data_IF_252286951329
#
_entry.id   IF_252286951329
#
_cell.length_a   1.000
_cell.length_b   1.000
_cell.length_c   1.000
_cell.angle_alpha   90.00
_cell.angle_beta   90.00
_cell.angle_gamma   90.00
#
_symmetry.space_group_name_H-M   'P 1'
#
loop_
_entity.id
_entity.type
_entity.pdbx_description
1 polymer ?
#
# COMPACT_ATOMS: atom_id res chain seq x y z
N UNK A 1 -0.37 -25.87 29.95
CA UNK A 1 -0.74 -24.20 29.81
C UNK A 1 -0.14 -23.93 28.35
N UNK A 2 -1.03 -22.97 28.12
CA UNK A 2 -0.15 -22.94 25.94
C UNK A 2 0.61 -22.08 26.64
N UNK A 3 1.83 -21.76 25.26
CA UNK A 3 2.85 -20.64 25.52
C UNK A 3 2.67 -19.90 24.76
N UNK A 4 2.94 -18.62 25.82
CA UNK A 4 2.54 -17.28 25.01
C UNK A 4 3.01 -17.18 23.31
N UNK A 5 4.01 -17.69 22.96
CA UNK A 5 4.27 -17.81 21.88
C UNK A 5 3.43 -18.28 20.84
N UNK A 6 2.94 -20.01 21.25
CA UNK A 6 1.55 -19.92 20.41
C UNK A 6 0.01 -19.29 20.51
N UNK A 7 0.01 -18.66 21.54
CA UNK A 7 -1.08 -17.54 21.54
C UNK A 7 -1.11 -16.29 20.81
N UNK A 8 0.68 -15.81 20.62
CA UNK A 8 0.80 -14.90 19.73
C UNK A 8 0.43 -15.35 18.86
N UNK A 9 0.69 -16.32 17.93
CA UNK A 9 0.57 -16.81 16.36
C UNK A 9 -0.77 -17.16 15.85
N UNK A 10 -1.46 -17.81 17.19
CA UNK A 10 -3.00 -17.88 16.86
C UNK A 10 -3.45 -16.91 17.01
N UNK A 11 -3.60 -15.63 17.61
CA UNK A 11 -3.63 -14.52 17.38
C UNK A 11 -3.58 -13.75 16.20
N UNK A 12 -2.30 -13.92 15.70
CA UNK A 12 -2.37 -13.33 14.27
C UNK A 12 -2.86 -14.44 12.92
N UNK A 13 -3.13 -15.21 13.50
CA UNK A 13 -3.36 -16.63 12.32
C UNK A 13 -5.23 -16.01 12.36
N UNK A 14 -5.65 -15.57 13.24
CA UNK A 14 -7.60 -15.01 13.00
C UNK A 14 -7.83 -13.76 12.06
N UNK A 15 -6.53 -13.11 11.74
CA UNK A 15 -6.32 -12.25 10.82
C UNK A 15 -7.02 -10.39 11.35
N UNK A 16 -7.18 -10.89 12.57
CA UNK A 16 -7.84 -9.60 13.51
C UNK A 16 -6.89 -9.11 13.44
N UNK A 17 -7.27 -7.42 13.21
CA UNK A 17 -6.28 -6.27 14.09
C UNK A 17 -6.12 -6.08 15.33
N UNK A 18 -5.32 -6.88 15.81
CA UNK A 18 -4.63 -7.11 16.86
C UNK A 18 -4.20 -5.55 17.79
N UNK A 19 -3.73 -5.00 18.74
CA UNK A 19 -3.11 -4.71 19.42
C UNK A 19 -2.19 -5.00 19.64
N UNK A 20 -1.14 -3.69 19.83
CA UNK A 20 0.44 -4.43 19.61
C UNK A 20 0.68 -5.22 20.98
N UNK A 21 0.99 -6.43 21.08
CA UNK A 21 1.13 -7.52 22.23
C UNK A 21 2.65 -7.67 22.57
N UNK A 22 2.62 -7.85 23.50
CA UNK A 22 3.93 -7.24 24.60
C UNK A 22 3.94 -8.74 25.34
N UNK A 23 4.78 -9.54 25.35
CA UNK A 23 5.38 -10.66 26.08
C UNK A 23 6.03 -10.38 27.45
N UNK A 24 5.82 -10.80 28.04
CA UNK A 24 5.77 -11.32 29.69
C UNK A 24 6.57 -12.81 29.98
N UNK A 25 7.69 -13.14 30.19
CA UNK A 25 7.73 -14.24 30.66
C UNK A 25 9.08 -14.41 31.87
N UNK A 26 9.01 -15.50 32.41
CA UNK A 26 9.80 -15.90 33.25
C UNK A 26 11.15 -17.24 33.00
N UNK A 27 10.92 -17.13 31.82
CA UNK A 27 12.01 -18.35 30.99
C UNK A 27 12.66 -17.23 29.84
N UNK A 28 13.38 -16.16 30.18
CA UNK A 28 14.09 -15.05 28.89
C UNK A 28 15.11 -15.71 29.27
N UNK A 29 15.60 -16.37 28.30
CA UNK A 29 16.91 -16.21 27.29
C UNK A 29 16.68 -15.59 26.22
N UNK A 30 17.88 -14.58 25.53
CA UNK A 30 18.08 -13.98 24.40
C UNK A 30 17.52 -14.40 23.51
N UNK A 31 17.37 -15.68 22.99
CA UNK A 31 16.71 -16.39 21.64
C UNK A 31 15.37 -16.26 21.63
N UNK A 32 14.98 -16.56 22.96
CA UNK A 32 13.16 -16.58 22.82
C UNK A 32 12.54 -14.61 22.93
N UNK A 33 13.40 -13.83 23.46
CA UNK A 33 12.65 -12.47 23.26
C UNK A 33 13.40 -12.20 21.81
N UNK A 34 14.07 -12.88 20.65
CA UNK A 34 14.28 -12.52 19.18
C UNK A 34 13.13 -13.11 18.79
N UNK A 35 12.69 -14.31 19.10
CA UNK A 35 11.68 -15.27 18.51
C UNK A 35 10.68 -14.55 18.48
N UNK A 36 9.97 -14.53 19.53
CA UNK A 36 9.23 -13.27 19.70
C UNK A 36 8.89 -12.23 19.42
N UNK A 37 10.02 -11.02 18.84
CA UNK A 37 9.82 -10.55 18.00
C UNK A 37 9.75 -10.78 16.49
N UNK A 38 10.35 -11.60 16.21
CA UNK A 38 10.36 -12.27 14.92
C UNK A 38 9.06 -12.82 14.54
N UNK A 39 8.01 -13.53 15.50
CA UNK A 39 6.67 -14.02 15.43
C UNK A 39 6.04 -12.87 15.27
N UNK A 40 6.18 -11.64 15.91
CA UNK A 40 5.22 -10.10 15.83
C UNK A 40 5.20 -9.70 17.02
N UNK A 41 5.58 -10.21 18.33
CA UNK A 41 5.22 -9.33 19.24
C UNK A 41 5.68 -8.26 19.24
N UNK A 42 5.08 -6.96 19.72
CA UNK A 42 5.68 -5.72 19.70
C UNK A 42 6.92 -5.19 20.69
N UNK A 43 7.08 -5.92 21.80
CA UNK A 43 8.72 -6.14 22.77
C UNK A 43 8.45 -7.37 23.58
N UNK A 44 9.54 -7.76 24.26
CA UNK A 44 9.69 -8.46 25.24
C UNK A 44 9.73 -8.39 26.54
N UNK A 45 9.73 -8.66 27.87
CA UNK A 45 10.14 -8.16 28.80
C UNK A 45 9.89 -9.50 30.01
N UNK A 46 11.38 -9.67 30.23
CA UNK A 46 11.73 -10.68 31.56
C UNK A 46 10.90 -10.59 32.64
N UNK A 47 10.34 -11.58 33.79
CA UNK A 47 10.27 -11.48 34.85
C UNK A 47 11.11 -11.57 35.62
N UNK A 48 11.10 -10.69 36.97
CA UNK A 48 10.15 -9.47 37.10
C UNK A 48 10.69 -8.50 36.53
N UNK A 49 9.51 -8.04 35.80
CA UNK A 49 9.28 -6.95 35.30
C UNK A 49 10.26 -5.55 35.77
N UNK A 50 11.04 -4.71 35.22
CA UNK A 50 11.37 -3.53 35.42
C UNK A 50 10.75 -2.32 35.35
N UNK A 51 9.67 -2.17 35.87
CA UNK A 51 8.50 -1.15 35.85
C UNK A 51 8.96 0.30 35.03
N UNK A 52 9.84 0.97 34.88
CA UNK A 52 10.54 2.10 34.19
C UNK A 52 10.38 1.38 32.96
N UNK A 53 11.02 -0.10 32.23
CA UNK A 53 10.96 -0.54 31.13
C UNK A 53 9.59 -0.69 30.68
N UNK A 54 8.90 -1.44 31.50
CA UNK A 54 7.70 -1.46 31.11
C UNK A 54 6.48 -0.58 30.89
N UNK A 55 6.57 0.83 31.72
CA UNK A 55 5.84 1.62 31.14
C UNK A 55 6.37 2.13 29.89
N UNK A 56 7.39 2.29 29.39
CA UNK A 56 7.87 2.85 28.39
C UNK A 56 7.33 1.95 27.54
N UNK A 57 7.71 1.09 27.43
CA UNK A 57 7.48 0.12 26.64
C UNK A 57 6.03 -0.25 26.06
N UNK A 58 5.22 -0.01 27.20
CA UNK A 58 3.49 -0.13 26.93
C UNK A 58 2.95 1.50 26.54
N UNK A 59 3.47 2.56 26.55
CA UNK A 59 3.63 3.98 26.23
C UNK A 59 3.73 3.67 24.10
N UNK A 60 5.04 3.07 24.24
CA UNK A 60 5.25 3.34 22.53
C UNK A 60 4.28 2.16 22.15
N UNK A 61 3.36 1.04 22.72
CA UNK A 61 3.02 0.15 22.02
C UNK A 61 1.68 1.01 22.05
N UNK A 62 1.11 1.59 22.80
CA UNK A 62 0.07 2.69 22.57
C UNK A 62 0.02 3.48 21.53
N UNK A 63 0.96 4.04 21.15
CA UNK A 63 1.23 4.84 20.43
C UNK A 63 1.06 4.59 18.98
N UNK A 64 2.07 3.24 18.91
CA UNK A 64 2.29 2.84 17.79
C UNK A 64 0.43 2.57 17.32
N UNK A 65 -0.01 1.23 18.11
CA UNK A 65 -1.75 1.22 18.09
C UNK A 65 -2.76 2.25 17.22
N UNK A 66 -2.42 3.79 18.44
CA UNK A 66 -3.52 4.78 17.99
C UNK A 66 -3.02 5.27 16.15
N UNK A 67 -1.79 5.20 16.34
CA UNK A 67 -1.12 5.75 14.75
C UNK A 67 -1.66 4.85 13.49
N UNK A 68 -1.98 3.45 14.28
CA UNK A 68 -2.34 2.76 13.17
C UNK A 68 -4.28 2.99 12.73
N UNK A 69 -4.74 3.23 14.27
CA UNK A 69 -5.92 3.60 13.77
C UNK A 69 -6.23 4.63 13.31
N UNK A 70 -5.68 5.75 13.61
CA UNK A 70 -5.47 6.48 12.70
C UNK A 70 -5.62 6.70 11.42
N UNK A 71 -4.34 6.28 11.20
CA UNK A 71 -3.78 5.53 9.46
C UNK A 71 -5.41 5.10 8.87
N UNK A 72 -6.13 4.51 9.28
CA UNK A 72 -7.51 3.89 9.40
C UNK A 72 -8.24 4.46 9.30
N UNK A 73 -8.43 4.88 10.00
CA UNK A 73 -9.65 6.25 9.83
C UNK A 73 -9.86 7.26 9.02
N UNK A 74 -8.69 8.08 8.43
CA UNK A 74 -8.32 8.91 7.72
C UNK A 74 -8.17 8.04 6.29
N UNK A 75 -7.82 7.03 6.32
CA UNK A 75 -8.01 6.06 5.09
C UNK A 75 -9.18 6.15 4.55
N UNK A 76 -10.37 5.72 5.77
CA UNK A 76 -11.38 5.15 5.52
C UNK A 76 -12.19 6.19 5.16
N UNK A 77 -11.85 7.38 5.95
CA UNK A 77 -12.71 8.93 5.28
C UNK A 77 -12.49 9.13 3.80
N UNK A 78 -10.74 8.82 3.51
CA UNK A 78 -10.73 9.62 1.89
C UNK A 78 -11.58 8.46 1.12
N UNK A 79 -11.59 7.15 1.35
CA UNK A 79 -12.34 6.52 0.46
C UNK A 79 -13.98 6.74 0.47
N UNK A 80 -14.53 7.17 1.62
CA UNK A 80 -15.74 7.06 1.66
C UNK A 80 -16.45 8.12 0.85
N UNK A 81 -15.62 9.19 0.89
CA UNK A 81 -16.30 10.37 -0.10
C UNK A 81 -16.17 10.18 -1.35
N UNK A 82 -15.47 8.90 -1.96
CA UNK A 82 -15.69 8.57 -3.33
C UNK A 82 -16.27 7.41 -4.14
N UNK A 83 -17.79 7.67 -3.88
CA UNK A 83 -18.69 6.50 -3.87
C UNK A 83 -19.31 7.34 -5.21
N UNK A 84 -19.29 6.06 -6.41
CA UNK A 84 -20.19 6.34 -7.83
C UNK A 84 -21.46 6.88 -7.48
N UNK A 85 -21.90 7.87 -7.41
CA UNK A 85 -23.56 8.04 -7.07
C UNK A 85 -24.49 7.83 -7.98
N UNK A 86 -25.38 7.40 -8.41
CA UNK A 86 -26.44 6.99 -9.19
C UNK A 86 -27.24 5.59 -9.28
N UNK A 87 -28.00 5.30 -10.10
CA UNK A 87 -28.95 3.86 -10.37
C UNK A 87 -29.28 3.87 -11.56
N UNK A 88 -28.71 4.95 -12.48
CA UNK A 88 -29.12 3.75 -14.23
C UNK A 88 -28.45 2.95 -14.13
N UNK A 89 -29.03 2.47 -15.43
CA UNK A 89 -28.36 0.86 -16.00
C UNK A 89 -27.01 0.71 -15.93
N UNK A 90 -26.10 2.05 -16.66
CA UNK A 90 -24.85 2.12 -17.51
C UNK A 90 -24.22 2.24 -15.65
N UNK A 91 -25.28 3.00 -14.77
CA UNK A 91 -23.88 2.98 -13.50
C UNK A 91 -23.85 1.77 -12.96
N UNK A 92 -25.58 1.17 -13.26
CA UNK A 92 -24.90 -0.35 -12.18
C UNK A 92 -24.18 -1.17 -12.96
N UNK A 93 -23.95 -1.37 -14.28
CA UNK A 93 -22.78 -2.13 -14.96
C UNK A 93 -21.61 -1.64 -14.83
N UNK A 94 -21.52 -0.70 -14.39
CA UNK A 94 -20.14 0.27 -14.57
C UNK A 94 -19.75 -0.60 -12.64
N UNK A 95 -21.06 -0.23 -11.55
CA UNK A 95 -20.32 -0.69 -10.12
C UNK A 95 -20.30 -2.73 -10.01
N UNK A 96 -20.77 -2.95 -11.05
CA UNK A 96 -20.56 -4.38 -11.06
C UNK A 96 -19.42 -5.00 -11.59
N UNK A 97 -18.97 -4.68 -12.64
CA UNK A 97 -17.99 -4.74 -13.33
C UNK A 97 -16.89 -4.48 -12.16
N UNK A 98 -16.55 -3.17 -11.54
CA UNK A 98 -15.73 -3.11 -10.50
C UNK A 98 -15.50 -4.08 -9.56
N UNK A 99 -16.92 -4.59 -9.25
CA UNK A 99 -16.79 -5.73 -7.99
C UNK A 99 -16.51 -6.77 -8.32
N UNK A 100 -16.48 -6.86 -10.00
CA UNK A 100 -15.89 -8.53 -10.06
C UNK A 100 -14.29 -8.28 -10.52
N UNK A 101 -13.96 -7.14 -10.98
CA UNK A 101 -12.39 -6.96 -11.32
C UNK A 101 -12.09 -6.31 -10.43
N UNK A 102 -12.09 -5.74 -8.78
CA UNK A 102 -11.77 -5.01 -7.95
C UNK A 102 -10.33 -6.25 -7.38
N UNK A 103 -10.92 -7.49 -6.98
CA UNK A 103 -10.40 -8.29 -6.19
C UNK A 103 -9.72 -9.51 -7.17
N UNK A 104 -9.27 -9.06 -8.43
CA UNK A 104 -7.94 -9.55 -9.29
C UNK A 104 -6.68 -8.98 -9.77
N UNK A 105 -6.02 -9.73 -10.30
CA UNK A 105 -4.91 -9.17 -10.69
C UNK A 105 -4.74 -8.35 -11.99
N UNK A 106 -5.70 -8.61 -12.35
CA UNK A 106 -6.07 -7.98 -13.96
C UNK A 106 -5.72 -6.64 -13.94
N UNK A 107 -4.76 -5.81 -15.46
CA UNK A 107 -4.72 -4.73 -15.55
C UNK A 107 -5.84 -4.03 -16.24
N UNK A 108 -6.49 -3.25 -15.63
CA UNK A 108 -7.87 -2.35 -16.30
C UNK A 108 -7.63 -1.26 -17.17
N UNK A 109 -7.77 -1.00 -18.33
CA UNK A 109 -8.09 -0.18 -19.42
C UNK A 109 -9.35 0.82 -19.22
N UNK A 110 -9.47 1.63 -18.43
CA UNK A 110 -10.63 2.67 -18.39
C UNK A 110 -10.47 3.61 -19.04
N UNK A 111 -11.55 3.69 -20.36
CA UNK A 111 -12.41 4.62 -21.23
C UNK A 111 -13.23 5.40 -21.17
N UNK A 112 -13.40 6.82 -21.64
CA UNK A 112 -14.33 7.47 -21.22
C UNK A 112 -14.15 8.78 -21.78
N UNK A 113 -14.80 10.08 -22.14
CA UNK A 113 -14.58 11.22 -22.49
C UNK A 113 -13.77 12.09 -21.17
N UNK A 114 -13.27 13.01 -21.44
CA UNK A 114 -12.82 13.92 -20.08
C UNK A 114 -14.33 14.25 -19.08
N UNK A 115 -13.86 14.19 -17.81
CA UNK A 115 -14.87 14.89 -16.57
C UNK A 115 -15.96 13.38 -16.43
N UNK A 116 -16.19 12.05 -17.11
CA UNK A 116 -16.91 11.33 -16.78
C UNK A 116 -16.16 10.49 -15.35
N UNK A 117 -15.36 10.80 -14.66
CA UNK A 117 -15.16 10.19 -13.53
C UNK A 117 -14.33 9.13 -13.60
N UNK A 118 -13.46 9.27 -14.90
CA UNK A 118 -12.19 7.61 -14.76
C UNK A 118 -11.55 7.64 -13.76
N UNK A 119 -11.33 8.59 -12.78
CA UNK A 119 -10.34 8.62 -11.60
C UNK A 119 -11.08 7.94 -10.18
N UNK A 120 -12.46 8.07 -10.39
CA UNK A 120 -13.35 7.38 -9.57
C UNK A 120 -13.45 6.02 -9.58
N UNK A 121 -13.55 5.34 -10.85
CA UNK A 121 -13.56 4.47 -11.13
C UNK A 121 -12.35 3.56 -10.91
N UNK A 122 -11.36 4.04 -11.26
CA UNK A 122 -9.86 3.71 -10.28
C UNK A 122 -9.85 3.05 -8.77
N UNK A 123 -9.86 4.61 -8.25
CA UNK A 123 -10.12 4.46 -6.97
C UNK A 123 -11.22 3.65 -6.34
N UNK A 124 -12.06 3.59 -6.50
CA UNK A 124 -12.89 2.50 -6.48
C UNK A 124 -12.58 0.75 -6.57
N UNK A 125 -12.00 0.69 -7.82
CA UNK A 125 -11.21 -0.13 -8.48
C UNK A 125 -10.01 -0.65 -7.15
N UNK A 126 -9.38 0.50 -6.72
CA UNK A 126 -8.30 -0.09 -5.40
C UNK A 126 -9.03 -0.29 -3.98
N UNK A 127 -9.89 0.40 -3.96
CA UNK A 127 -10.63 0.47 -2.53
C UNK A 127 -11.58 -0.84 -2.01
N UNK A 128 -11.87 -1.67 -3.62
CA UNK A 128 -12.37 -2.62 -3.22
C UNK A 128 -11.27 -4.19 -3.80
N UNK A 129 -10.10 -4.04 -4.17
CA UNK A 129 -9.18 -4.39 -4.44
C UNK A 129 -8.52 -5.27 -2.63
N UNK A 130 -7.63 -6.37 -3.03
CA UNK A 130 -6.98 -7.36 -2.13
C UNK A 130 -5.68 -6.20 -1.87
N UNK A 131 -5.38 -4.88 -2.17
CA UNK A 131 -4.48 -4.18 -2.28
C UNK A 131 -4.34 -2.75 -1.67
N UNK A 132 -6.28 -3.04 -1.16
CA UNK A 132 -6.83 -1.46 -0.68
C UNK A 132 -6.15 -0.95 0.12
N UNK A 133 -5.57 -1.78 1.16
CA UNK A 133 -4.27 -1.36 2.16
C UNK A 133 -3.00 -0.67 2.35
N UNK A 134 -2.41 -1.13 0.58
CA UNK A 134 -1.21 -0.22 0.11
C UNK A 134 -1.60 0.69 -0.60
N UNK A 135 -0.28 1.26 -1.12
CA UNK A 135 -0.58 2.96 -1.66
C UNK A 135 -1.44 2.68 -2.86
N UNK A 136 -2.26 3.90 -3.11
CA UNK A 136 -2.38 3.93 -4.63
C UNK A 136 -1.65 5.31 -5.24
N UNK A 137 -0.66 5.09 -5.98
CA UNK A 137 0.10 6.14 -6.99
C UNK A 137 -0.97 6.50 -8.06
N UNK A 138 -1.73 7.86 -8.45
CA UNK A 138 -2.01 8.92 -9.38
C UNK A 138 -1.05 9.05 -9.99
N UNK A 139 -0.80 9.20 -11.40
CA UNK A 139 -0.04 9.89 -12.07
C UNK A 139 -0.84 10.22 -13.45
N UNK A 140 -0.88 11.94 -13.62
CA UNK A 140 -1.52 12.51 -14.78
C UNK A 140 -0.80 12.56 -15.95
N UNK A 141 -0.63 11.81 -16.45
CA UNK A 141 0.68 11.92 -17.55
C UNK A 141 0.83 13.01 -18.67
N UNK A 142 -0.60 13.79 -18.69
CA UNK A 142 -0.39 15.26 -19.92
C UNK A 142 0.32 15.99 -18.86
N UNK A 143 -0.11 15.96 -17.62
CA UNK A 143 1.00 16.89 -16.57
C UNK A 143 2.29 17.49 -17.05
N UNK A 144 2.94 16.06 -16.92
CA UNK A 144 4.26 15.66 -16.76
C UNK A 144 4.89 15.94 -18.43
N UNK A 145 5.86 17.00 -18.57
CA UNK A 145 6.70 16.84 -19.71
C UNK A 145 7.42 16.21 -20.53
N UNK A 146 7.52 15.71 -21.69
CA UNK A 146 7.59 14.51 -21.85
C UNK A 146 8.89 14.47 -22.20
N UNK A 147 9.37 14.78 -21.89
CA UNK A 147 11.15 14.48 -21.46
C UNK A 147 11.60 14.06 -20.38
N UNK A 148 10.23 14.34 -19.26
CA UNK A 148 10.55 13.75 -17.74
C UNK A 148 10.04 12.53 -17.43
N UNK A 149 9.05 12.08 -18.20
CA UNK A 149 7.93 11.17 -18.36
C UNK A 149 8.19 9.65 -17.98
N UNK A 150 9.54 9.29 -18.62
CA UNK A 150 10.76 8.57 -18.32
C UNK A 150 11.01 8.34 -17.08
N UNK A 151 11.35 9.30 -16.43
CA UNK A 151 12.35 9.58 -15.49
C UNK A 151 11.16 9.45 -13.83
N UNK A 152 10.09 10.27 -14.11
CA UNK A 152 9.43 10.35 -12.69
C UNK A 152 8.87 8.16 -13.25
N UNK A 153 7.93 8.02 -13.95
CA UNK A 153 7.65 7.12 -14.06
C UNK A 153 8.41 5.73 -13.53
N UNK A 154 9.91 5.52 -14.37
CA UNK A 154 10.35 4.90 -13.99
C UNK A 154 11.60 4.92 -12.57
N UNK A 155 11.99 6.40 -12.65
CA UNK A 155 13.17 6.53 -12.18
C UNK A 155 13.90 6.94 -12.39
N UNK A 156 15.42 7.07 -11.92
CA UNK A 156 16.79 7.24 -12.65
C UNK A 156 18.15 6.95 -11.17
N UNK A 157 19.03 6.64 -11.83
CA UNK A 157 20.45 6.57 -11.04
C UNK A 157 20.83 7.97 -11.15
N UNK A 158 21.63 8.26 -9.95
CA UNK A 158 22.86 9.27 -10.22
C UNK A 158 23.64 9.55 -11.56
N UNK A 159 23.79 10.62 -12.25
CA UNK A 159 24.45 10.66 -13.55
C UNK A 159 23.93 9.84 -14.40
N UNK A 160 22.84 9.17 -14.72
CA UNK A 160 22.15 8.49 -15.81
C UNK A 160 22.21 9.41 -16.77
N UNK A 161 22.09 11.39 -16.75
CA UNK A 161 21.78 12.16 -17.91
C UNK A 161 22.29 13.55 -16.97
N UNK A 162 22.43 14.85 -18.06
CA UNK A 162 22.91 15.89 -17.28
C UNK A 162 21.90 16.83 -16.72
N UNK A 163 21.78 16.63 -15.50
CA UNK A 163 21.13 17.14 -14.16
C UNK A 163 20.27 15.95 -13.15
N UNK A 164 21.01 14.86 -13.62
CA UNK A 164 20.28 13.93 -12.57
C UNK A 164 21.68 13.69 -11.66
N UNK A 165 21.56 14.70 -10.44
CA UNK A 165 22.40 15.13 -9.66
C UNK A 165 22.27 14.21 -8.68
N UNK A 166 21.32 13.65 -8.25
CA UNK A 166 20.29 12.80 -7.04
C UNK A 166 19.99 11.12 -7.57
N UNK A 167 19.89 10.30 -7.47
CA UNK A 167 18.59 8.98 -7.75
C UNK A 167 17.50 9.36 -7.16
N UNK A 168 16.59 9.05 -7.71
CA UNK A 168 15.26 9.10 -7.94
C UNK A 168 14.11 8.06 -8.33
N UNK A 169 13.50 7.89 -7.22
CA UNK A 169 12.68 6.36 -6.99
C UNK A 169 11.60 6.74 -8.14
N UNK A 170 11.27 5.80 -8.93
CA UNK A 170 9.99 6.08 -9.82
C UNK A 170 8.64 6.14 -9.00
N UNK A 171 8.08 6.28 -9.81
CA UNK A 171 6.12 5.99 -9.72
C UNK A 171 5.81 4.40 -9.46
N UNK A 172 6.40 3.88 -10.26
CA UNK A 172 6.15 2.08 -10.57
C UNK A 172 6.67 1.73 -9.25
N UNK A 173 8.35 1.70 -8.82
CA UNK A 173 8.46 1.61 -7.64
C UNK A 173 7.72 1.85 -6.45
N UNK A 174 7.26 3.23 -6.14
CA UNK A 174 6.61 3.75 -4.98
C UNK A 174 5.23 2.91 -5.42
N UNK A 175 4.54 2.62 -5.88
CA UNK A 175 3.78 1.63 -6.07
C UNK A 175 3.88 0.38 -6.08
N UNK A 176 4.65 -0.11 -5.37
CA UNK A 176 5.14 -1.49 -5.08
C UNK A 176 4.11 -1.88 -4.42
N UNK A 177 3.74 -3.61 -4.24
CA UNK A 177 2.58 -4.18 -3.66
C UNK A 177 1.42 -3.21 -3.80
N UNK A 178 0.95 -2.16 -4.22
CA UNK A 178 0.03 -1.15 -4.44
C UNK A 178 -0.97 -1.18 -5.87
N UNK A 179 -1.14 0.02 -6.12
CA UNK A 179 -2.19 0.55 -7.32
C UNK A 179 -1.20 1.94 -8.09
N UNK A 180 -0.69 1.12 -9.59
CA UNK A 180 -0.32 2.78 -10.17
C UNK A 180 -1.52 2.81 -11.06
N UNK A 181 -2.35 4.47 -10.74
CA UNK A 181 -3.43 4.51 -11.82
C UNK A 181 -2.02 5.74 -12.94
N UNK A 182 -2.63 5.82 -13.99
CA UNK A 182 -1.85 6.62 -15.44
C UNK A 182 -2.97 6.42 -15.84
N UNK A 183 -3.22 7.89 -15.68
CA UNK A 183 -4.92 9.20 -16.43
C UNK A 183 -3.83 9.49 -17.64
N UNK A 184 -4.75 9.99 -18.63
CA UNK A 184 -4.42 10.58 -19.86
C UNK A 184 -3.18 9.52 -20.44
N UNK A 185 -3.09 8.27 -20.59
CA UNK A 185 -1.91 7.92 -21.13
C UNK A 185 -1.45 7.84 -22.78
N UNK A 186 -2.78 8.54 -23.59
CA UNK A 186 -2.40 8.56 -24.78
C UNK A 186 -2.00 9.86 -25.20
N UNK A 187 -1.47 10.64 -24.23
CA UNK A 187 -0.77 11.70 -23.59
C UNK A 187 0.71 11.59 -23.85
N UNK A 188 1.29 10.83 -23.03
CA UNK A 188 2.66 10.44 -23.92
C UNK A 188 3.60 10.09 -24.15
N UNK A 189 4.62 10.22 -24.61
CA UNK A 189 5.46 10.30 -26.03
C UNK A 189 5.17 8.53 -26.55
N UNK A 190 5.05 8.32 -27.51
CA UNK A 190 4.98 6.82 -28.06
C UNK A 190 6.61 6.11 -27.55
N UNK A 191 7.89 6.52 -26.83
CA UNK A 191 8.94 5.76 -26.33
C UNK A 191 8.41 5.72 -25.11
N UNK A 192 7.53 6.19 -24.34
CA UNK A 192 7.19 6.42 -22.80
C UNK A 192 5.89 5.25 -23.07
N UNK A 193 5.30 5.01 -23.97
CA UNK A 193 4.19 4.34 -23.78
C UNK A 193 4.36 2.76 -24.16
N UNK A 194 5.94 2.84 -25.24
CA UNK A 194 6.22 1.30 -25.62
C UNK A 194 7.16 1.13 -24.03
N UNK A 195 7.58 1.46 -23.28
CA UNK A 195 8.25 1.34 -22.05
C UNK A 195 7.47 0.84 -20.76
N UNK A 196 5.95 1.94 -21.01
CA UNK A 196 5.32 1.09 -19.74
C UNK A 196 4.77 -0.35 -20.79
N UNK A 197 4.54 -0.12 -21.76
CA UNK A 197 3.95 -1.42 -22.11
C UNK A 197 4.86 -2.70 -21.60
N UNK A 198 6.37 -2.51 -22.34
CA UNK A 198 7.18 -3.94 -21.11
C UNK A 198 6.94 -4.18 -20.30
N UNK A 199 6.57 -2.64 -19.15
CA UNK A 199 6.63 -3.28 -17.88
C UNK A 199 5.83 -4.02 -17.48
N UNK A 200 4.55 -3.62 -18.06
CA UNK A 200 3.63 -4.34 -18.34
C UNK A 200 3.92 -6.07 -18.14
N UNK A 201 4.05 -5.82 -19.52
CA UNK A 201 4.24 -7.34 -20.15
C UNK A 201 5.37 -8.45 -19.27
N UNK A 202 6.44 -8.11 -18.87
CA UNK A 202 7.68 -8.36 -18.07
C UNK A 202 7.29 -8.64 -16.35
N UNK A 203 6.31 -7.39 -16.29
CA UNK A 203 6.53 -7.68 -14.61
C UNK A 203 7.74 -6.89 -13.57
N UNK A 204 8.58 -6.08 -14.43
CA UNK A 204 9.82 -5.71 -14.21
C UNK A 204 9.96 -4.54 -14.64
N UNK A 205 10.91 -3.65 -14.30
CA UNK A 205 11.05 -2.27 -14.35
C UNK A 205 12.47 -2.47 -14.22
N UNK A 206 12.99 -1.52 -15.01
CA UNK A 206 14.85 -1.21 -14.84
C UNK A 206 14.26 0.46 -15.15
N UNK A 207 15.47 1.11 -14.28
CA UNK A 207 15.71 2.46 -14.19
C UNK A 207 16.92 2.69 -15.64
#
# INVERSE_FOLDING_TARGET
KKDGLEELQAIKEKGIDAPPIIIISGHGNLDTAVEAVKKGAFDYLPKPPDLNKMLITVRNAMDKGNLIQETKVLKKKLYKTKEIVGESLSISKIKDMIARVAPTDARVLITGDNGTGKELVAQMIHGMSLRSSAPMVEVNCAAIPSELIESELFGHEKGSFTGADKQKIGKFEQANSGTLFLDEVGDMSLSAQAKVLRALQENKISR
#
